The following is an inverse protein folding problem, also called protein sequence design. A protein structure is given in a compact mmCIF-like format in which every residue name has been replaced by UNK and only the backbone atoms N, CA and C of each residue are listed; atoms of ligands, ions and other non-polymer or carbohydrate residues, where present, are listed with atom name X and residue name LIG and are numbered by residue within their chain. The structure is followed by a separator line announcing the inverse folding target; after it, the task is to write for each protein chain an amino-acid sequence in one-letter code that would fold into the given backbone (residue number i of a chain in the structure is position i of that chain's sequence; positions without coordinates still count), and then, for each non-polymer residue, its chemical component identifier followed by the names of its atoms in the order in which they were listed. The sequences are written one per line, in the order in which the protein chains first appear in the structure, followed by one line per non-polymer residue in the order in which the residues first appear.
data_IF_364323325850
#
_entry.id   IF_364323325850
#
_cell.length_a   1.000
_cell.length_b   1.000
_cell.length_c   1.000
_cell.angle_alpha   90.00
_cell.angle_beta   90.00
_cell.angle_gamma   90.00
#
_symmetry.space_group_name_H-M   'P 1'
#
loop_
_entity.id
_entity.type
_entity.pdbx_description
1 polymer ?
#
# COMPACT_ATOMS: atom_id res chain seq x y z
N UNK A 1 3.70 -27.45 -9.77
CA UNK A 1 4.41 -26.71 -11.15
C UNK A 1 5.29 -26.20 -10.02
N UNK A 2 6.66 -25.81 -9.93
CA UNK A 2 7.76 -24.82 -9.21
C UNK A 2 7.80 -23.86 -10.15
N UNK A 3 7.23 -23.05 -9.39
CA UNK A 3 7.50 -21.46 -9.62
C UNK A 3 9.18 -21.35 -9.95
N UNK A 4 9.64 -21.02 -11.33
CA UNK A 4 10.93 -20.75 -11.51
C UNK A 4 10.82 -19.53 -10.92
N UNK A 5 11.69 -19.16 -10.26
CA UNK A 5 11.87 -17.56 -9.16
C UNK A 5 12.95 -16.93 -10.22
N UNK A 6 11.80 -16.29 -11.54
CA UNK A 6 12.40 -15.03 -12.25
C UNK A 6 13.10 -14.22 -11.76
N UNK A 7 14.58 -14.21 -11.53
CA UNK A 7 15.30 -13.58 -10.54
C UNK A 7 15.62 -12.01 -12.01
N UNK A 8 15.28 -11.23 -12.23
CA UNK A 8 15.78 -10.50 -13.02
C UNK A 8 17.19 -9.75 -12.61
N UNK A 9 18.10 -10.03 -13.49
CA UNK A 9 19.86 -9.42 -12.96
C UNK A 9 19.90 -8.08 -13.63
N UNK A 10 19.27 -7.08 -12.57
CA UNK A 10 19.81 -5.81 -13.02
C UNK A 10 20.19 -4.95 -11.89
N UNK A 11 21.40 -4.43 -12.56
CA UNK A 11 22.59 -3.50 -11.69
C UNK A 11 21.90 -2.35 -10.89
N UNK A 12 22.78 -2.47 -9.66
CA UNK A 12 22.67 -1.13 -8.52
C UNK A 12 22.62 0.37 -9.35
N UNK A 13 23.50 -0.01 -10.24
CA UNK A 13 23.68 1.06 -11.40
C UNK A 13 23.09 1.62 -12.54
N UNK A 14 22.24 0.39 -13.53
CA UNK A 14 21.26 0.79 -14.17
C UNK A 14 19.96 1.22 -13.65
N UNK A 15 19.47 0.26 -11.97
CA UNK A 15 18.28 1.04 -11.26
C UNK A 15 18.38 2.32 -11.28
N UNK A 16 19.83 2.93 -9.89
CA UNK A 16 19.96 4.46 -10.07
C UNK A 16 19.81 5.14 -11.24
N UNK A 17 20.37 4.99 -12.81
CA UNK A 17 20.08 5.35 -13.94
C UNK A 17 18.61 5.68 -14.07
N UNK A 18 17.90 4.52 -14.30
CA UNK A 18 16.19 4.58 -14.54
C UNK A 18 16.00 5.91 -13.13
N UNK A 19 16.52 5.19 -11.97
CA UNK A 19 15.56 6.86 -11.12
C UNK A 19 15.78 7.88 -11.36
N UNK A 20 17.01 8.16 -11.60
CA UNK A 20 17.57 9.55 -12.31
C UNK A 20 16.64 10.24 -13.47
N UNK A 21 16.41 9.49 -14.48
CA UNK A 21 16.04 9.80 -16.12
C UNK A 21 13.97 9.27 -15.83
N UNK A 22 13.88 8.95 -14.54
CA UNK A 22 12.37 8.65 -14.58
C UNK A 22 11.52 9.98 -14.86
N UNK A 23 11.01 11.09 -14.70
CA UNK A 23 10.50 12.41 -15.53
C UNK A 23 10.84 12.10 -16.82
N UNK A 24 11.69 11.94 -17.43
CA UNK A 24 11.87 11.94 -18.54
C UNK A 24 11.20 10.87 -19.69
N UNK A 25 11.37 9.50 -18.79
CA UNK A 25 11.01 8.19 -19.03
C UNK A 25 9.51 8.26 -18.90
N UNK A 26 8.70 8.62 -18.06
CA UNK A 26 7.39 8.85 -17.82
C UNK A 26 6.70 10.30 -18.71
N UNK A 27 7.10 11.14 -18.82
CA UNK A 27 6.96 11.97 -19.53
C UNK A 27 6.84 11.82 -21.35
N UNK A 28 7.77 11.48 -21.86
CA UNK A 28 7.44 10.15 -23.21
C UNK A 28 6.64 9.48 -23.10
N UNK A 29 6.21 8.49 -22.23
CA UNK A 29 5.45 7.78 -22.41
C UNK A 29 4.23 8.07 -22.37
N UNK A 30 3.83 9.16 -21.96
CA UNK A 30 3.00 10.24 -21.43
C UNK A 30 2.32 10.43 -22.84
N UNK A 31 3.09 11.31 -23.51
CA UNK A 31 3.00 11.81 -24.96
C UNK A 31 2.89 10.66 -26.10
N UNK A 32 3.87 9.74 -26.07
CA UNK A 32 3.32 8.49 -26.71
C UNK A 32 1.98 8.13 -26.75
N UNK A 33 1.42 7.37 -25.71
CA UNK A 33 -0.16 7.33 -25.47
C UNK A 33 -0.95 8.87 -25.53
N UNK A 34 -0.58 9.75 -25.33
CA UNK A 34 -1.76 10.46 -25.99
C UNK A 34 -1.97 10.99 -27.18
N UNK A 35 -0.59 10.73 -27.92
CA UNK A 35 -0.67 10.97 -29.50
C UNK A 35 -0.72 9.86 -30.23
N UNK A 36 -1.17 8.64 -29.61
CA UNK A 36 -1.10 7.09 -30.04
C UNK A 36 -2.89 6.89 -31.22
N UNK A 37 -2.35 6.99 -32.40
CA UNK A 37 -3.82 6.86 -33.32
C UNK A 37 -4.45 5.07 -33.18
N UNK A 38 -4.12 4.78 -32.08
CA UNK A 38 -4.54 3.32 -32.00
C UNK A 38 -5.85 4.07 -31.12
N UNK A 39 -7.04 2.44 -31.46
CA UNK A 39 -8.51 3.50 -30.62
C UNK A 39 -8.18 2.96 -29.18
N UNK A 40 -7.91 1.42 -29.05
CA UNK A 40 -7.78 0.80 -27.72
C UNK A 40 -7.10 1.59 -27.23
N UNK A 41 -5.98 2.72 -27.54
CA UNK A 41 -4.80 3.49 -26.26
C UNK A 41 -6.27 5.30 -26.01
N UNK A 42 -6.52 5.22 -27.22
CA UNK A 42 -7.32 6.71 -27.12
C UNK A 42 -8.43 6.32 -25.87
N UNK A 43 -9.42 5.12 -26.19
CA UNK A 43 -10.11 5.00 -25.30
C UNK A 43 -9.74 4.78 -23.55
N UNK A 44 -8.56 3.97 -23.91
CA UNK A 44 -8.03 4.15 -22.29
C UNK A 44 -7.39 5.53 -22.08
N UNK A 45 -6.94 6.08 -22.53
CA UNK A 45 -6.65 7.48 -21.67
C UNK A 45 -7.69 8.63 -21.80
N UNK A 46 -8.28 8.50 -22.97
CA UNK A 46 -10.31 9.56 -22.30
C UNK A 46 -10.87 9.37 -21.53
N UNK A 47 -10.43 7.96 -20.92
CA UNK A 47 -11.97 7.61 -19.82
C UNK A 47 -11.20 7.12 -18.36
N UNK A 48 -9.56 7.49 -18.53
CA UNK A 48 -9.30 7.96 -17.03
C UNK A 48 -8.78 9.44 -17.06
N UNK A 49 -9.13 10.05 -17.84
CA UNK A 49 -8.19 12.00 -18.00
C UNK A 49 -6.75 12.01 -17.76
N UNK A 50 -6.42 12.67 -18.23
CA UNK A 50 -4.93 13.26 -18.46
C UNK A 50 -4.02 13.54 -17.37
N UNK A 51 -4.53 14.43 -16.38
CA UNK A 51 -3.64 13.79 -14.51
C UNK A 51 -3.66 12.34 -14.13
N UNK A 52 -4.97 11.30 -13.85
CA UNK A 52 -4.86 10.54 -13.23
C UNK A 52 -4.51 9.66 -14.24
N UNK A 53 -4.16 9.85 -15.57
CA UNK A 53 -3.39 8.85 -16.47
C UNK A 53 -1.97 8.74 -16.16
N UNK A 54 -1.30 10.15 -15.95
CA UNK A 54 -0.07 10.49 -15.61
C UNK A 54 0.34 9.70 -14.15
N UNK A 55 -0.82 10.28 -13.55
CA UNK A 55 -0.52 9.80 -11.80
C UNK A 55 -0.22 8.30 -11.90
N UNK A 56 -0.89 7.73 -12.84
CA UNK A 56 -0.93 6.18 -12.83
C UNK A 56 0.42 5.52 -13.38
N UNK A 57 0.89 6.67 -14.23
CA UNK A 57 2.40 6.37 -15.16
C UNK A 57 3.46 5.83 -13.87
N UNK A 58 3.58 7.34 -12.87
CA UNK A 58 4.16 7.19 -12.10
C UNK A 58 4.32 6.39 -11.01
N UNK A 59 3.58 6.02 -10.47
CA UNK A 59 2.85 4.72 -9.63
C UNK A 59 3.40 3.34 -10.75
N UNK A 60 3.23 3.30 -11.58
CA UNK A 60 3.37 2.25 -12.39
C UNK A 60 5.25 2.15 -12.38
N UNK A 61 5.97 3.53 -12.67
CA UNK A 61 7.45 3.34 -12.63
C UNK A 61 8.46 3.19 -12.00
N UNK A 62 7.25 4.01 -9.89
CA UNK A 62 7.96 3.59 -8.59
C UNK A 62 7.70 2.33 -7.97
N UNK A 63 6.99 1.33 -8.52
CA UNK A 63 6.65 0.42 -8.66
C UNK A 63 7.65 -0.76 -9.13
N UNK A 64 8.18 -0.45 -10.25
CA UNK A 64 8.50 -0.93 -11.14
C UNK A 64 10.23 -1.13 -10.28
N UNK A 65 10.42 0.58 -10.29
CA UNK A 65 12.04 0.76 -9.04
C UNK A 65 11.80 0.17 -8.19
N UNK A 66 10.67 -0.03 -6.91
CA UNK A 66 10.43 -0.43 -5.68
C UNK A 66 10.85 -2.24 -5.97
N UNK A 67 10.03 -2.45 -6.77
CA UNK A 67 10.19 -3.97 -7.22
C UNK A 67 11.14 -4.53 -7.47
N UNK A 68 12.55 -3.86 -8.48
CA UNK A 68 14.11 -3.78 -8.85
C UNK A 68 14.83 -3.79 -7.21
N UNK A 69 14.30 -2.66 -6.46
CA UNK A 69 15.29 -2.20 -4.95
C UNK A 69 15.00 -3.36 -4.13
N UNK A 70 14.08 -3.79 -3.54
CA UNK A 70 13.72 -5.30 -3.04
C UNK A 70 13.85 -6.51 -3.59
N UNK A 71 14.47 -6.38 -4.97
CA UNK A 71 14.59 -7.78 -5.33
C UNK A 71 12.94 -9.15 -5.29
N UNK A 72 12.06 -8.23 -5.21
CA UNK A 72 10.67 -8.54 -4.81
C UNK A 72 9.84 -8.86 -6.04
N UNK A 73 9.84 -9.73 -7.27
CA UNK A 73 9.16 -9.52 -8.06
C UNK A 73 7.87 -10.34 -8.11
N UNK A 74 7.33 -10.73 -7.35
CA UNK A 74 5.82 -11.01 -6.60
C UNK A 74 4.70 -9.80 -6.84
N UNK A 75 5.44 -8.61 -6.28
CA UNK A 75 4.80 -7.25 -6.13
C UNK A 75 4.27 -6.80 -7.70
N UNK A 76 5.28 -7.00 -8.93
CA UNK A 76 4.90 -6.54 -10.08
C UNK A 76 3.49 -7.71 -10.40
N UNK A 77 3.73 -9.26 -10.16
CA UNK A 77 2.61 -9.70 -10.84
C UNK A 77 1.91 -9.06 -9.76
N UNK A 78 1.65 -9.33 -8.59
CA UNK A 78 0.01 -8.90 -7.81
C UNK A 78 -0.24 -7.56 -8.17
N UNK A 79 0.44 -6.91 -8.44
CA UNK A 79 0.24 -5.24 -9.30
C UNK A 79 -0.45 -5.43 -10.45
N UNK A 80 -0.17 -5.94 -11.24
CA UNK A 80 -0.37 -6.26 -12.48
C UNK A 80 -1.76 -6.85 -12.98
N UNK A 81 -1.89 -8.33 -12.05
CA UNK A 81 -3.09 -8.54 -11.58
C UNK A 81 -4.18 -8.20 -11.46
N UNK A 82 -3.39 -6.91 -10.79
CA UNK A 82 -4.77 -5.89 -9.79
C UNK A 82 -4.97 -4.77 -10.90
N UNK A 83 -4.14 -4.13 -11.58
CA UNK A 83 -4.18 -3.22 -12.74
C UNK A 83 -5.25 -4.07 -13.88
N UNK A 84 -5.11 -4.95 -14.35
CA UNK A 84 -6.07 -5.43 -14.92
C UNK A 84 -7.32 -6.01 -14.82
N UNK A 85 -7.63 -6.07 -13.42
CA UNK A 85 -8.82 -6.78 -13.21
C UNK A 85 -9.41 -5.05 -12.83
N UNK A 86 -8.88 -3.75 -12.12
CA UNK A 86 -9.72 -2.47 -12.33
C UNK A 86 -10.00 -2.33 -13.22
N UNK A 87 -9.07 -1.83 -14.58
CA UNK A 87 -9.28 -1.87 -15.52
C UNK A 87 -10.53 -2.62 -16.77
N UNK A 88 -10.36 -3.58 -16.83
CA UNK A 88 -11.41 -4.67 -17.25
C UNK A 88 -12.62 -4.71 -16.79
N UNK A 89 -13.20 -4.47 -15.38
CA UNK A 89 -14.54 -4.20 -14.00
C UNK A 89 -14.91 -3.54 -14.96
N UNK A 90 -14.42 -1.58 -15.29
CA UNK A 90 -14.72 -0.54 -16.02
C UNK A 90 -14.70 -0.41 -17.32
N UNK A 91 -14.80 -1.53 -18.02
CA UNK A 91 -15.29 -2.49 -19.81
C UNK A 91 -13.83 -1.30 -20.45
N UNK A 92 -12.73 -1.04 -20.16
CA UNK A 92 -11.75 -0.89 -20.89
C UNK A 92 -10.63 -2.24 -21.52
N UNK A 93 -10.61 -2.03 -22.58
CA UNK A 93 -9.86 -3.07 -22.71
C UNK A 93 -8.35 -3.14 -22.74
N UNK A 94 -8.15 -4.26 -22.20
CA UNK A 94 -6.51 -4.27 -21.54
C UNK A 94 -5.60 -4.31 -22.48
N UNK A 95 -6.39 -4.73 -23.93
CA UNK A 95 -5.30 -4.86 -24.47
C UNK A 95 -4.43 -3.88 -25.05
N UNK A 96 -4.54 -2.10 -24.93
CA UNK A 96 -3.98 -1.64 -24.69
C UNK A 96 -2.62 -1.18 -24.19
N UNK A 97 -2.94 -2.07 -22.89
CA UNK A 97 -1.44 -2.03 -22.06
C UNK A 97 -0.29 -2.67 -22.90
N UNK A 98 -0.40 -3.57 -24.11
CA UNK A 98 0.42 -3.75 -24.48
C UNK A 98 1.48 -2.97 -25.91
N UNK A 99 0.40 -2.28 -25.93
CA UNK A 99 1.09 -0.63 -26.32
C UNK A 99 1.58 0.18 -25.53
N UNK A 100 1.49 0.06 -24.65
CA UNK A 100 1.60 1.27 -23.45
C UNK A 100 2.98 0.25 -22.99
N UNK A 101 3.10 -0.59 -22.21
CA UNK A 101 4.88 -1.84 -22.20
C UNK A 101 5.68 -1.31 -23.39
N UNK A 102 5.12 -1.49 -24.87
CA UNK A 102 6.17 -0.90 -25.80
C UNK A 102 6.71 0.04 -25.73
N UNK A 103 5.68 1.66 -25.40
CA UNK A 103 6.33 2.61 -25.48
C UNK A 103 7.16 2.88 -24.10
N UNK A 104 7.16 2.14 -23.31
CA UNK A 104 8.15 2.16 -21.62
C UNK A 104 8.98 1.56 -22.57
N UNK A 105 9.51 0.42 -23.01
CA UNK A 105 10.65 0.13 -23.67
C UNK A 105 11.43 0.64 -24.76
N UNK A 106 10.60 2.19 -25.45
CA UNK A 106 11.20 2.82 -26.52
C UNK A 106 11.93 3.96 -25.33
N UNK A 107 10.55 4.42 -24.49
CA UNK A 107 11.58 5.69 -23.37
C UNK A 107 12.49 5.12 -22.97
N UNK A 108 12.51 4.23 -22.01
CA UNK A 108 13.97 3.93 -21.74
C UNK A 108 14.90 3.52 -22.64
N UNK A 109 14.58 3.01 -23.64
CA UNK A 109 16.06 3.34 -24.44
C UNK A 109 16.34 4.35 -24.95
N UNK A 110 15.89 5.54 -25.22
CA UNK A 110 15.78 7.11 -25.41
C UNK A 110 16.95 7.63 -24.08
N UNK A 111 16.27 7.49 -22.92
CA UNK A 111 16.79 7.79 -21.85
C UNK A 111 18.15 7.57 -20.79
N UNK A 112 18.46 5.87 -21.34
CA UNK A 112 19.67 5.29 -20.78
C UNK A 112 20.65 5.12 -22.28
N UNK A 113 21.61 4.58 -21.40
CA UNK A 113 22.67 4.01 -22.37
C UNK A 113 21.95 2.45 -23.00
N UNK A 114 22.36 1.74 -23.77
CA UNK A 114 22.07 0.64 -24.06
C UNK A 114 22.26 -0.83 -23.50
N UNK A 115 23.41 -0.15 -22.37
CA UNK A 115 23.69 -1.49 -21.57
C UNK A 115 22.55 -1.66 -20.87
N UNK A 116 22.26 -0.80 -19.75
CA UNK A 116 21.54 -0.26 -18.24
C UNK A 116 19.67 -0.43 -19.01
N UNK A 117 19.45 0.07 -20.68
CA UNK A 117 18.21 0.24 -21.28
C UNK A 117 17.94 -1.34 -21.41
N UNK A 118 18.40 -2.12 -21.56
CA UNK A 118 18.85 -3.88 -21.66
C UNK A 118 18.14 -4.59 -20.41
N UNK A 119 19.15 -3.96 -19.75
CA UNK A 119 18.74 -4.64 -18.28
C UNK A 119 17.40 -4.56 -17.36
N UNK A 120 16.61 -3.00 -17.85
CA UNK A 120 15.73 -2.36 -17.33
C UNK A 120 14.50 -3.29 -18.59
N UNK A 121 14.40 -3.20 -19.78
CA UNK A 121 13.72 -3.96 -20.21
C UNK A 121 13.13 -5.60 -20.49
N UNK A 122 14.24 -6.00 -20.29
CA UNK A 122 13.70 -7.18 -19.24
C UNK A 122 12.34 -7.07 -18.55
N UNK A 123 12.16 -5.94 -17.85
CA UNK A 123 10.85 -6.09 -17.06
C UNK A 123 9.26 -5.96 -18.13
N UNK A 124 9.82 -5.34 -19.00
CA UNK A 124 8.44 -5.26 -20.38
C UNK A 124 8.48 -6.09 -20.58
N UNK A 125 9.73 -7.10 -21.67
CA UNK A 125 9.63 -8.03 -21.62
C UNK A 125 8.72 -9.43 -21.19
N UNK A 126 8.69 -9.38 -20.01
CA UNK A 126 7.87 -9.83 -18.61
C UNK A 126 7.15 -9.73 -18.79
N UNK A 127 6.27 -8.43 -18.86
CA UNK A 127 4.89 -7.40 -18.65
C UNK A 127 4.12 -8.02 -20.35
N UNK A 128 4.79 -8.23 -21.31
CA UNK A 128 4.46 -8.04 -22.50
C UNK A 128 4.04 -9.90 -22.64
N UNK A 129 5.22 -10.78 -22.46
CA UNK A 129 5.09 -12.42 -22.31
C UNK A 129 4.31 -12.64 -21.44
N UNK A 130 3.90 -12.27 -20.29
CA UNK A 130 2.62 -12.66 -19.52
C UNK A 130 1.63 -11.76 -19.40
N UNK A 131 0.99 -11.35 -20.55
CA UNK A 131 -0.65 -10.13 -20.75
C UNK A 131 -1.48 -11.42 -20.27
N UNK A 132 -1.67 -12.16 -21.40
CA UNK A 132 -2.52 -13.65 -21.19
C UNK A 132 -3.01 -13.97 -20.16
N UNK A 133 -2.33 -14.17 -19.19
CA UNK A 133 -1.45 -14.88 -17.85
C UNK A 133 -2.07 -13.82 -16.95
N UNK A 134 -1.97 -12.20 -17.17
CA UNK A 134 -2.82 -11.12 -16.31
C UNK A 134 -3.86 -11.50 -16.45
N UNK A 135 -4.68 -11.12 -17.54
CA UNK A 135 -5.94 -11.17 -18.20
C UNK A 135 -7.16 -12.58 -17.16
N UNK A 136 -6.16 -13.57 -17.83
CA UNK A 136 -6.94 -14.80 -17.02
C UNK A 136 -6.86 -14.66 -15.31
N UNK A 137 -6.44 -14.15 -14.79
CA UNK A 137 -6.02 -14.00 -13.48
C UNK A 137 -6.35 -12.92 -13.00
N UNK A 138 -6.76 -11.62 -13.64
CA UNK A 138 -7.48 -10.46 -13.10
C UNK A 138 -9.12 -10.69 -12.62
N UNK A 139 -9.18 -12.19 -13.83
CA UNK A 139 -11.14 -12.24 -13.16
C UNK A 139 -11.34 -13.44 -12.11
N UNK A 140 -9.81 -13.73 -11.20
CA UNK A 140 -10.13 -14.12 -10.21
C UNK A 140 -10.45 -13.39 -9.15
N UNK A 141 -11.57 -13.03 -8.20
CA UNK A 141 -11.77 -13.15 -6.75
C UNK A 141 -11.08 -13.54 -5.77
N UNK A 142 -9.94 -12.96 -4.61
CA UNK A 142 -9.79 -13.11 -4.01
C UNK A 142 -10.46 -13.52 -2.86
N UNK A 143 -10.63 -15.06 -2.13
CA UNK A 143 -11.22 -15.34 -1.27
C UNK A 143 -10.72 -14.26 0.05
N UNK A 144 -11.96 -13.44 0.73
CA UNK A 144 -11.74 -13.01 2.05
C UNK A 144 -12.23 -13.93 3.20
N UNK A 145 -11.07 -14.05 3.73
CA UNK A 145 -11.14 -15.28 5.63
C UNK A 145 -11.91 -14.35 6.27
N UNK A 146 -13.14 -14.79 6.61
CA UNK A 146 -14.34 -14.54 7.93
C UNK A 146 -14.45 -15.57 8.83
N UNK A 147 -13.85 -15.57 10.27
CA UNK A 147 -14.43 -17.24 11.03
C UNK A 147 -15.87 -17.36 10.41
N UNK A 148 -16.14 -18.16 10.71
CA UNK A 148 -17.42 -19.11 10.46
C UNK A 148 -18.58 -18.81 11.28
N UNK A 149 -18.16 -18.21 12.82
CA UNK A 149 -18.60 -17.62 13.87
C UNK A 149 -19.32 -16.56 13.68
N UNK A 150 -18.44 -15.30 12.75
CA UNK A 150 -18.96 -14.17 12.58
C UNK A 150 -19.23 -13.66 11.05
N UNK A 151 -19.44 -15.06 10.14
CA UNK A 151 -20.53 -14.67 8.79
C UNK A 151 -21.24 -13.49 8.96
N UNK A 152 -22.26 -14.06 9.76
CA UNK A 152 -23.60 -13.30 9.71
C UNK A 152 -23.40 -11.96 10.10
N UNK A 153 -22.68 -12.02 11.07
CA UNK A 153 -22.52 -10.34 11.89
C UNK A 153 -21.43 -9.25 10.30
N UNK A 154 -21.17 -10.10 9.94
CA UNK A 154 -20.00 -9.87 8.89
C UNK A 154 -21.07 -9.04 7.69
N UNK A 155 -21.58 -9.86 7.53
CA UNK A 155 -22.89 -9.60 6.53
C UNK A 155 -23.60 -8.79 6.96
N UNK A 156 -24.31 -8.71 8.15
CA UNK A 156 -24.66 -7.29 8.39
C UNK A 156 -24.28 -5.87 8.31
N UNK A 157 -22.81 -6.08 9.27
CA UNK A 157 -21.73 -5.20 8.97
C UNK A 157 -21.91 -4.63 7.82
N UNK A 158 -21.39 -4.97 6.83
CA UNK A 158 -21.03 -4.91 5.55
C UNK A 158 -22.42 -4.29 4.78
N UNK A 159 -23.74 -4.74 4.88
CA UNK A 159 -24.71 -4.07 4.75
C UNK A 159 -25.14 -2.68 5.22
N UNK A 160 -24.96 -2.72 6.74
CA UNK A 160 -24.93 -1.47 7.48
C UNK A 160 -24.60 -0.46 6.92
N UNK A 161 -22.71 -0.90 6.70
CA UNK A 161 -22.18 0.37 6.05
C UNK A 161 -22.53 1.10 4.75
N UNK A 162 -22.60 -0.04 3.94
CA UNK A 162 -22.67 0.36 2.46
C UNK A 162 -24.22 1.25 2.55
N UNK A 163 -25.55 0.79 2.85
CA UNK A 163 -26.84 1.50 3.11
C UNK A 163 -27.63 2.09 4.02
N UNK A 164 -26.69 2.10 5.15
CA UNK A 164 -27.14 2.54 6.20
C UNK A 164 -26.40 4.24 6.74
N UNK A 165 -26.69 4.70 8.18
CA UNK A 165 -26.08 5.66 8.70
C UNK A 165 -24.59 5.31 9.27
N UNK A 166 -24.51 6.29 9.92
CA UNK A 166 -23.82 6.17 11.27
C UNK A 166 -24.13 5.26 12.56
N UNK A 167 -25.04 5.49 12.87
CA UNK A 167 -25.78 5.61 14.01
C UNK A 167 -26.15 4.14 14.12
N UNK A 168 -26.98 3.83 13.04
CA UNK A 168 -27.02 2.07 12.81
C UNK A 168 -26.01 1.47 13.00
N UNK A 169 -24.55 1.56 12.60
CA UNK A 169 -23.50 1.17 11.87
C UNK A 169 -22.48 1.09 13.26
N UNK A 170 -22.66 1.91 13.59
CA UNK A 170 -21.98 2.16 15.41
C UNK A 170 -22.97 1.54 16.36
N UNK A 171 -23.99 1.32 16.42
CA UNK A 171 -25.10 0.73 17.64
C UNK A 171 -25.06 -0.55 17.21
N UNK A 172 -24.84 -1.28 15.89
CA UNK A 172 -24.48 -2.76 15.78
C UNK A 172 -23.52 -2.85 16.50
N UNK A 173 -21.65 -2.60 16.24
CA UNK A 173 -20.23 -2.45 16.52
C UNK A 173 -20.76 -2.61 17.93
N UNK A 174 -21.54 -1.83 18.38
CA UNK A 174 -21.49 -1.67 20.15
C UNK A 174 -22.44 -2.96 20.82
N UNK A 175 -23.60 -3.18 20.19
CA UNK A 175 -24.19 -4.29 20.69
C UNK A 175 -23.14 -5.76 20.65
N UNK A 176 -22.58 -5.95 19.76
CA UNK A 176 -21.96 -7.11 19.38
C UNK A 176 -20.23 -7.25 19.91
N UNK A 177 -19.57 -6.14 20.80
CA UNK A 177 -18.61 -5.94 20.95
C UNK A 177 -17.90 -6.78 22.08
N UNK A 178 -18.82 -7.39 22.93
CA UNK A 178 -18.82 -8.29 23.77
C UNK A 178 -18.96 -9.96 23.41
N UNK A 179 -18.94 -10.47 22.19
CA UNK A 179 -18.38 -11.19 21.15
C UNK A 179 -17.50 -11.32 20.90
N UNK A 180 -16.51 -10.05 21.47
CA UNK A 180 -14.91 -9.73 21.16
C UNK A 180 -14.40 -9.70 22.95
N UNK A 181 -14.93 -10.21 23.77
CA UNK A 181 -14.43 -9.57 25.17
C UNK A 181 -14.48 -8.28 25.56
N UNK A 182 -14.76 -7.36 25.09
CA UNK A 182 -14.98 -5.77 24.73
C UNK A 182 -13.42 -5.34 24.02
N UNK A 183 -12.51 -6.12 23.38
CA UNK A 183 -11.38 -5.65 22.95
C UNK A 183 -11.92 -5.29 21.25
N UNK A 184 -11.99 -3.82 21.52
CA UNK A 184 -12.06 -3.33 19.78
C UNK A 184 -11.00 -3.67 19.13
N UNK A 185 -9.86 -3.99 19.63
CA UNK A 185 -8.69 -4.85 18.72
C UNK A 185 -8.60 -6.06 17.92
N UNK A 186 -9.32 -6.91 18.85
CA UNK A 186 -9.76 -8.17 18.27
C UNK A 186 -10.94 -8.15 17.25
N UNK A 187 -12.21 -7.25 17.70
CA UNK A 187 -13.12 -6.48 16.80
C UNK A 187 -12.57 -6.30 15.59
N UNK A 188 -12.03 -5.73 15.25
CA UNK A 188 -11.07 -5.01 14.69
C UNK A 188 -10.29 -5.39 13.63
N UNK A 189 -9.69 -6.62 13.82
CA UNK A 189 -9.04 -8.16 13.36
C UNK A 189 -9.94 -8.85 12.62
N UNK A 190 -10.52 -9.10 13.73
CA UNK A 190 -11.74 -10.58 12.97
C UNK A 190 -12.50 -9.73 11.57
N UNK A 191 -13.12 -8.53 12.06
CA UNK A 191 -14.39 -7.96 11.25
C UNK A 191 -14.15 -6.58 10.17
N UNK A 192 -13.71 -6.14 11.10
CA UNK A 192 -12.92 -4.96 10.48
C UNK A 192 -11.76 -4.62 9.38
N UNK A 193 -10.77 -5.42 9.42
CA UNK A 193 -9.80 -6.10 8.49
C UNK A 193 -10.63 -6.50 7.28
N UNK A 194 -11.31 -7.53 8.01
CA UNK A 194 -11.65 -8.18 6.78
C UNK A 194 -13.26 -7.33 5.65
N UNK A 195 -13.68 -6.04 6.52
CA UNK A 195 -14.60 -5.47 5.57
C UNK A 195 -13.91 -4.37 5.06
N UNK A 196 -13.14 -3.27 5.58
CA UNK A 196 -12.10 -3.25 4.38
C UNK A 196 -11.70 -3.73 3.09
N UNK A 197 -10.99 -4.78 3.30
CA UNK A 197 -10.63 -5.83 2.02
C UNK A 197 -11.79 -5.99 1.30
N UNK A 198 -13.07 -6.18 1.80
CA UNK A 198 -14.44 -6.33 0.91
C UNK A 198 -14.79 -5.52 0.19
N UNK A 199 -14.33 -3.53 0.92
CA UNK A 199 -14.85 -2.56 0.31
C UNK A 199 -13.82 -2.60 -0.66
N UNK A 200 -12.57 -2.74 -0.46
CA UNK A 200 -11.40 -2.32 -1.29
C UNK A 200 -11.87 -3.45 -2.73
N UNK A 201 -12.06 -4.82 -2.48
CA UNK A 201 -13.08 -5.10 -3.74
C UNK A 201 -13.78 -5.41 -4.57
N UNK A 202 -14.81 -4.94 -3.91
CA UNK A 202 -16.16 -4.40 -4.94
C UNK A 202 -15.80 -3.14 -5.21
N UNK A 203 -15.11 -2.45 -4.13
CA UNK A 203 -14.20 -0.97 -5.77
C UNK A 203 -13.32 -1.40 -7.11
N UNK A 204 -12.36 -2.33 -6.70
CA UNK A 204 -11.50 -2.46 -7.52
C UNK A 204 -12.36 -3.58 -8.93
N UNK A 205 -13.63 -4.30 -8.65
CA UNK A 205 -14.92 -5.12 -9.60
C UNK A 205 -15.65 -3.86 -10.27
N UNK A 206 -15.50 -2.49 -9.66
CA UNK A 206 -16.96 -1.54 -9.73
C UNK A 206 -17.93 -2.10 -9.20
N UNK A 207 -18.31 -2.92 -8.35
CA UNK A 207 -19.40 -3.06 -7.43
C UNK A 207 -20.02 -1.98 -6.87
N UNK A 208 -19.00 -1.07 -6.25
CA UNK A 208 -19.21 0.35 -5.56
C UNK A 208 -18.31 1.42 -5.96
N UNK A 209 -18.58 2.94 -5.92
CA UNK A 209 -18.44 3.97 -6.64
C UNK A 209 -16.96 4.33 -5.64
N UNK A 210 -16.11 4.97 -6.28
CA UNK A 210 -14.73 5.56 -5.20
C UNK A 210 -15.10 6.66 -4.33
N UNK A 211 -16.62 7.18 -4.26
CA UNK A 211 -17.19 8.22 -2.89
C UNK A 211 -17.87 7.17 -2.39
N UNK A 212 -18.37 5.72 -2.36
CA UNK A 212 -19.06 4.92 -1.48
C UNK A 212 -17.76 4.08 -1.03
N UNK A 213 -16.62 3.88 -1.28
CA UNK A 213 -15.74 3.24 -1.04
C UNK A 213 -14.90 4.26 0.08
N UNK A 214 -14.94 5.68 -0.29
CA UNK A 214 -14.31 6.89 0.53
C UNK A 214 -15.07 7.44 1.64
N UNK A 215 -16.56 6.87 1.83
CA UNK A 215 -17.47 6.90 2.66
C UNK A 215 -17.53 6.06 3.97
N UNK A 216 -17.37 4.73 3.22
CA UNK A 216 -17.35 3.70 4.25
C UNK A 216 -16.41 3.23 5.12
N UNK A 217 -14.81 3.72 3.99
CA UNK A 217 -13.68 4.20 4.59
C UNK A 217 -13.52 5.41 6.20
N UNK A 218 -14.28 6.05 5.80
CA UNK A 218 -14.26 7.22 6.88
C UNK A 218 -15.45 6.88 8.06
N UNK A 219 -16.48 6.53 7.77
CA UNK A 219 -17.08 5.73 8.55
C UNK A 219 -16.30 4.98 9.60
N UNK A 220 -16.05 3.79 9.32
CA UNK A 220 -15.22 2.99 10.08
C UNK A 220 -14.00 3.51 10.86
N UNK A 221 -13.25 4.61 10.11
CA UNK A 221 -12.14 5.33 10.95
C UNK A 221 -12.80 6.39 11.91
N UNK A 222 -13.84 6.97 11.91
CA UNK A 222 -14.78 8.10 13.02
C UNK A 222 -15.09 7.10 14.06
N UNK A 223 -15.52 5.71 13.66
CA UNK A 223 -16.54 4.79 14.79
C UNK A 223 -15.43 4.42 15.76
N UNK A 224 -14.61 3.94 14.57
CA UNK A 224 -13.05 3.17 15.73
C UNK A 224 -12.03 4.25 16.39
N UNK A 225 -12.47 5.67 16.25
CA UNK A 225 -11.30 6.78 16.68
C UNK A 225 -12.54 6.87 18.20
N UNK A 226 -13.91 6.98 17.53
CA UNK A 226 -14.98 7.24 18.87
C UNK A 226 -14.70 6.18 20.43
N UNK A 227 -14.86 4.82 19.75
CA UNK A 227 -14.62 3.49 20.74
C UNK A 227 -13.26 3.67 21.37
N UNK A 228 -12.03 4.01 20.91
CA UNK A 228 -10.78 3.58 21.67
C UNK A 228 -10.85 4.97 22.13
N UNK A 229 -11.25 6.29 22.02
CA UNK A 229 -11.55 7.23 22.87
C UNK A 229 -11.78 7.22 24.39
N UNK A 230 -12.77 6.21 24.16
CA UNK A 230 -14.27 5.60 25.53
C UNK A 230 -13.09 4.90 26.35
N UNK A 231 -11.69 4.32 26.31
CA UNK A 231 -11.14 3.44 26.78
C UNK A 231 -9.73 3.73 26.99
N UNK A 232 -9.43 4.70 26.70
CA UNK A 232 -7.87 5.05 26.97
C UNK A 232 -7.42 6.48 27.15
N UNK A 233 -6.52 6.42 28.22
CA UNK A 233 -6.13 8.02 28.61
C UNK A 233 -4.75 8.15 27.66
N UNK A 234 -4.19 9.58 27.46
CA UNK A 234 -3.30 9.90 27.53
C UNK A 234 -2.17 10.34 28.68
N UNK A 235 -1.22 9.54 28.73
CA UNK A 235 -0.13 9.94 29.69
C UNK A 235 0.87 10.55 28.57
N UNK A 236 1.70 11.60 28.46
CA UNK A 236 2.44 12.52 28.88
C UNK A 236 3.86 12.18 28.78
N UNK A 237 4.17 11.63 30.30
CA UNK A 237 5.72 10.85 30.54
C UNK A 237 5.65 9.43 29.84
N UNK A 238 5.23 8.89 29.52
CA UNK A 238 5.21 7.75 28.63
C UNK A 238 6.30 7.63 27.48
N UNK A 239 7.29 6.50 27.40
CA UNK A 239 8.12 7.01 26.20
C UNK A 239 7.35 7.53 24.95
N UNK A 240 7.94 8.44 24.12
CA UNK A 240 7.66 8.47 23.04
C UNK A 240 7.22 7.90 21.60
N UNK A 241 6.29 7.65 20.91
CA UNK A 241 6.45 6.67 19.86
C UNK A 241 6.05 7.56 18.57
N UNK A 242 6.20 7.74 17.34
CA UNK A 242 5.84 8.42 16.11
C UNK A 242 5.59 7.46 15.23
N UNK A 243 3.77 7.68 14.61
CA UNK A 243 3.75 6.65 13.95
C UNK A 243 3.32 7.71 12.48
N UNK A 244 3.81 6.90 11.45
CA UNK A 244 3.26 7.61 10.17
C UNK A 244 3.00 6.82 8.82
N UNK A 245 2.56 7.12 8.11
CA UNK A 245 2.74 6.78 6.26
C UNK A 245 3.87 7.07 5.95
N UNK A 246 4.17 6.59 4.73
CA UNK A 246 5.17 6.90 3.88
C UNK A 246 4.80 6.70 2.43
N UNK A 247 5.88 8.04 1.77
CA UNK A 247 5.27 8.75 0.53
C UNK A 247 3.52 9.62 0.55
N UNK A 248 3.39 9.64 -0.69
CA UNK A 248 2.19 10.20 -0.64
C UNK A 248 1.44 9.25 -0.39
N UNK A 249 1.55 8.32 0.62
CA UNK A 249 0.01 7.39 0.92
C UNK A 249 -0.93 7.85 1.57
N UNK A 250 -2.78 7.58 0.94
CA UNK A 250 -3.74 8.37 1.51
C UNK A 250 -4.43 7.06 2.53
N UNK A 251 -3.80 5.86 2.35
CA UNK A 251 -4.44 4.71 3.46
C UNK A 251 -3.79 4.71 4.73
N UNK A 252 -4.73 5.56 5.68
CA UNK A 252 -3.76 6.00 7.35
C UNK A 252 -4.25 5.27 8.20
N UNK A 253 -5.81 4.63 7.74
CA UNK A 253 -6.70 3.89 9.22
C UNK A 253 -5.59 2.56 9.86
N UNK A 254 -4.87 1.76 9.18
CA UNK A 254 -4.35 0.98 9.85
C UNK A 254 -3.03 1.71 10.55
N UNK A 255 -2.76 2.49 10.06
CA UNK A 255 -1.21 3.08 11.30
C UNK A 255 -1.97 3.77 12.25
N UNK A 256 -3.25 4.38 12.17
CA UNK A 256 -4.01 4.84 13.40
C UNK A 256 -4.32 3.59 14.34
N UNK A 257 -5.18 2.79 13.87
CA UNK A 257 -5.36 1.77 14.87
C UNK A 257 -4.09 1.31 15.33
N UNK A 258 -3.19 1.20 14.73
CA UNK A 258 -1.98 0.57 14.87
C UNK A 258 -1.26 1.68 16.38
N UNK A 259 -1.15 3.06 16.03
CA UNK A 259 -1.18 3.88 16.88
C UNK A 259 -1.94 4.16 18.24
N UNK A 260 -2.61 3.57 18.18
CA UNK A 260 -3.95 3.57 19.37
C UNK A 260 -3.54 2.27 19.75
N UNK A 261 -3.61 1.17 19.62
CA UNK A 261 -3.04 -0.03 20.05
C UNK A 261 -1.78 0.48 20.70
N UNK A 262 -0.77 0.88 20.36
CA UNK A 262 0.42 1.24 21.17
C UNK A 262 0.06 1.66 22.06
N UNK A 263 -0.87 3.15 21.76
CA UNK A 263 -1.24 4.00 23.50
C UNK A 263 -1.59 3.28 24.63
N UNK A 264 -2.62 1.69 23.93
CA UNK A 264 -3.19 0.52 25.15
C UNK A 264 -2.00 0.19 26.07
N UNK A 265 -1.12 0.45 25.18
CA UNK A 265 0.16 -0.27 25.63
C UNK A 265 0.96 0.31 26.72
N UNK A 266 0.99 1.50 27.03
CA UNK A 266 1.65 1.99 27.79
C UNK A 266 2.87 3.24 27.08
N UNK A 267 2.24 3.52 25.85
CA UNK A 267 3.21 4.90 25.33
C UNK A 267 2.36 6.06 24.98
N UNK A 268 3.34 7.19 24.90
CA UNK A 268 2.97 7.85 24.58
C UNK A 268 3.03 8.22 22.68
N UNK A 269 1.86 8.23 21.95
CA UNK A 269 1.85 8.74 20.59
C UNK A 269 1.72 9.81 19.67
N UNK A 270 2.60 9.92 18.68
CA UNK A 270 2.26 10.60 17.60
C UNK A 270 1.95 10.32 16.75
N UNK A 271 0.91 10.87 15.83
CA UNK A 271 0.47 10.28 14.55
C UNK A 271 1.26 11.11 13.47
N UNK A 272 1.79 11.37 12.97
CA UNK A 272 2.17 11.91 11.76
C UNK A 272 1.21 11.78 10.63
N UNK A 273 0.06 11.76 10.72
CA UNK A 273 -0.83 11.62 9.25
C UNK A 273 -0.25 11.90 7.60
N UNK A 274 -0.88 11.11 6.72
CA UNK A 274 -0.50 10.74 5.23
C UNK A 274 -0.08 12.14 4.37
N UNK A 275 -0.04 13.74 5.29
CA UNK A 275 0.16 14.59 4.40
C UNK A 275 1.08 15.44 4.77
N UNK A 276 2.37 14.81 5.04
CA UNK A 276 3.64 15.35 5.29
C UNK A 276 4.86 15.02 4.34
N UNK A 277 6.00 15.60 4.14
CA UNK A 277 6.92 15.24 3.37
C UNK A 277 7.26 14.28 3.97
N UNK A 278 8.33 13.34 3.27
CA UNK A 278 8.74 12.47 3.56
C UNK A 278 10.38 13.13 4.28
N UNK A 279 10.72 14.33 3.25
CA UNK A 279 11.48 15.28 4.81
C UNK A 279 11.32 15.93 5.93
N UNK A 280 9.76 16.16 6.21
CA UNK A 280 9.21 17.12 7.01
C UNK A 280 8.96 15.52 8.14
N UNK A 281 8.71 14.20 7.66
CA UNK A 281 9.08 12.94 8.43
C UNK A 281 10.11 12.84 9.09
N UNK A 282 11.30 12.82 8.29
CA UNK A 282 12.64 12.73 9.10
C UNK A 282 12.88 13.58 9.97
N UNK A 283 12.65 15.27 9.38
CA UNK A 283 13.08 16.26 10.37
C UNK A 283 12.12 16.32 11.54
N UNK A 284 11.07 15.69 11.93
CA UNK A 284 10.15 15.42 12.89
C UNK A 284 10.88 14.10 13.69
N UNK A 285 11.33 13.78 13.15
CA UNK A 285 11.71 11.91 13.94
C UNK A 285 13.18 12.94 14.65
N UNK A 286 14.07 13.11 14.33
CA UNK A 286 15.36 14.47 14.52
C UNK A 286 14.84 14.92 15.88
N UNK A 287 13.78 16.08 15.47
CA UNK A 287 13.62 16.90 16.21
C UNK A 287 12.86 16.28 17.71
N UNK A 288 11.92 15.52 16.98
CA UNK A 288 11.26 14.68 18.34
C UNK A 288 12.08 13.50 19.57
N UNK A 289 13.17 12.53 18.69
CA UNK A 289 13.70 11.44 18.82
C UNK A 289 12.80 10.77 19.52
N UNK A 290 11.86 10.44 19.27
CA UNK A 290 11.69 9.32 20.33
C UNK A 290 11.60 7.74 19.98
N UNK A 291 11.48 7.41 20.91
CA UNK A 291 11.96 5.30 21.48
C UNK A 291 11.65 5.03 20.57
N UNK A 292 10.32 4.93 19.53
CA UNK A 292 10.26 3.75 18.59
C UNK A 292 9.65 5.14 17.40
N UNK A 293 10.15 4.25 16.26
CA UNK A 293 9.51 5.03 15.06
C UNK A 293 8.59 3.85 14.26
N UNK A 294 7.26 3.88 13.83
CA UNK A 294 6.45 2.98 13.08
C UNK A 294 5.79 3.29 12.22
N UNK A 295 6.66 2.58 10.44
CA UNK A 295 6.12 3.53 9.43
C UNK A 295 5.54 2.35 8.39
N UNK A 296 4.20 2.77 8.03
CA UNK A 296 3.22 1.86 7.64
C UNK A 296 3.08 2.16 5.79
N UNK A 297 3.32 1.29 5.09
CA UNK A 297 3.18 1.05 3.87
C UNK A 297 2.41 0.19 3.30
N UNK A 298 1.03 0.83 2.19
CA UNK A 298 0.17 0.16 2.00
C UNK A 298 0.08 -0.39 0.64
N UNK A 299 0.96 0.96 -0.38
CA UNK A 299 0.94 0.66 -2.06
C UNK A 299 2.33 0.48 -2.08
N UNK A 300 2.51 -0.68 -2.75
CA UNK A 300 4.12 -1.34 -3.19
C UNK A 300 4.29 -0.37 -3.70
N UNK A 301 4.33 0.03 -4.51
CA UNK A 301 5.31 1.76 -5.16
C UNK A 301 5.94 2.11 -3.78
N UNK A 302 5.45 2.48 -2.57
CA UNK A 302 6.18 3.28 -1.76
C UNK A 302 7.22 2.57 -0.90
N UNK A 303 7.47 1.24 -1.40
CA UNK A 303 8.29 0.61 -0.90
C UNK A 303 9.90 0.82 -0.47
N UNK A 304 10.10 1.36 -1.65
CA UNK A 304 11.58 1.97 -2.31
C UNK A 304 11.80 3.38 -1.11
N UNK A 305 10.74 4.26 -1.11
CA UNK A 305 10.62 5.28 -0.60
C UNK A 305 10.88 5.07 1.37
N UNK A 306 10.45 3.83 1.64
CA UNK A 306 10.29 3.40 2.96
C UNK A 306 11.77 3.01 3.45
N UNK A 307 12.26 2.39 2.37
CA UNK A 307 13.72 1.56 2.49
C UNK A 307 14.93 3.11 2.21
N UNK A 308 14.70 3.96 1.38
CA UNK A 308 15.14 5.58 1.84
C UNK A 308 15.74 5.99 3.01
N UNK A 309 14.05 6.25 3.80
CA UNK A 309 13.99 6.32 4.84
C UNK A 309 14.49 5.87 5.99
N UNK A 310 14.11 4.74 5.76
CA UNK A 310 14.78 3.76 7.22
C UNK A 310 16.69 3.98 7.16
N UNK A 311 17.14 3.78 5.65
CA UNK A 311 18.28 3.96 5.73
C UNK A 311 18.88 5.45 6.03
N UNK A 312 18.28 6.51 5.89
CA UNK A 312 18.60 7.79 6.30
C UNK A 312 18.55 8.18 7.64
N UNK A 313 17.65 7.35 8.14
CA UNK A 313 17.50 7.56 10.18
C UNK A 313 18.59 6.59 10.54
N UNK A 314 19.11 5.38 9.88
CA UNK A 314 19.95 4.96 10.74
C UNK A 314 21.68 5.05 9.83
N UNK A 315 21.71 6.04 9.58
CA UNK A 315 23.02 6.78 8.49
C UNK A 315 23.57 7.59 10.14
N UNK A 316 23.15 8.37 11.28
CA UNK A 316 23.73 8.86 11.81
C UNK A 316 22.49 8.50 13.54
N UNK A 317 22.94 7.85 13.99
CA UNK A 317 22.99 7.60 15.22
C UNK A 317 22.42 8.79 15.91
N UNK A 318 23.62 9.65 16.33
CA UNK A 318 23.47 11.00 17.37
C UNK A 318 22.17 11.70 16.81
N UNK A 319 21.89 11.70 15.39
CA UNK A 319 20.20 12.37 15.43
C UNK A 319 18.85 11.32 15.33
N UNK A 320 19.22 10.30 15.39
CA UNK A 320 18.38 8.90 16.19
C UNK A 320 18.70 7.73 16.21
N UNK A 321 18.74 7.56 17.24
CA UNK A 321 19.07 6.07 17.93
C UNK A 321 17.97 4.94 18.58
N UNK A 322 16.74 5.53 17.71
CA UNK A 322 15.36 5.14 18.38
C UNK A 322 15.01 3.51 17.28
N UNK A 323 14.36 2.71 17.43
CA UNK A 323 13.48 1.63 16.86
C UNK A 323 13.04 1.88 16.01
N UNK A 324 13.24 1.22 14.78
CA UNK A 324 12.55 1.18 13.49
C UNK A 324 11.42 -0.07 13.80
N UNK A 325 10.53 0.39 13.77
CA UNK A 325 9.39 -1.19 12.82
C UNK A 325 8.87 -0.46 11.88
N UNK A 326 8.47 -1.56 11.12
CA UNK A 326 7.82 -1.50 9.71
C UNK A 326 6.49 -2.43 9.44
N UNK A 327 5.96 -1.83 8.72
CA UNK A 327 4.59 -2.63 8.47
C UNK A 327 3.73 -2.33 7.35
N UNK A 328 2.32 -2.99 7.15
CA UNK A 328 1.40 -2.41 6.03
C UNK A 328 1.67 -3.77 5.20
N UNK A 329 0.46 -3.65 4.36
CA UNK A 329 0.07 -4.77 3.09
C UNK A 329 1.02 -4.46 1.84
N UNK A 330 1.84 -3.25 1.57
CA UNK A 330 2.52 -3.08 0.92
C UNK A 330 3.84 -3.82 0.98
N UNK A 331 4.07 -4.53 1.90
CA UNK A 331 5.36 -5.33 2.63
C UNK A 331 4.94 -6.94 1.86
N UNK A 332 3.96 -6.97 1.55
CA UNK A 332 3.52 -8.40 1.83
C UNK A 332 2.58 -8.78 0.31
N UNK A 333 4.06 -9.38 -0.32
CA UNK A 333 3.49 -10.19 -2.07
C UNK A 333 2.56 -11.71 -1.19
N UNK A 334 1.74 -12.16 -2.56
CA UNK A 334 1.13 -13.34 -1.92
C UNK A 334 2.56 -14.59 -1.58
N UNK A 335 3.38 -14.45 -1.82
CA UNK A 335 4.94 -15.35 -1.39
C UNK A 335 6.03 -15.27 -0.32
N UNK A 336 5.88 -13.72 -0.47
CA UNK A 336 7.29 -13.27 0.22
C UNK A 336 7.18 -11.77 1.33
N UNK A 337 7.72 -11.78 2.20
CA UNK A 337 7.31 -10.77 3.08
C UNK A 337 9.16 -9.56 2.44
N UNK A 338 8.56 -8.44 1.47
CA UNK A 338 10.12 -7.71 2.11
C UNK A 338 10.75 -7.41 2.62
N UNK A 339 12.04 -7.42 2.66
CA UNK A 339 13.03 -7.22 3.60
C UNK A 339 13.21 -5.93 3.05
N UNK A 340 13.32 -4.77 4.46
CA UNK A 340 13.67 -3.81 4.47
C UNK A 340 15.57 -3.95 5.14
N UNK A 341 16.20 -3.33 4.64
CA UNK A 341 17.85 -3.01 5.01
C UNK A 341 17.46 -2.19 6.34
N UNK A 342 18.05 -2.60 7.31
CA UNK A 342 17.93 -1.72 8.70
C UNK A 342 16.83 -1.32 9.86
N UNK A 343 16.38 -2.13 9.12
CA UNK A 343 14.91 -2.37 9.81
C UNK A 343 14.75 -2.71 11.17
N UNK A 344 14.37 -2.64 12.30
CA UNK A 344 14.76 -3.40 13.38
C UNK A 344 13.72 -4.46 13.37
N UNK A 345 12.33 -4.22 13.51
CA UNK A 345 11.36 -5.40 12.90
C UNK A 345 10.25 -4.72 12.31
N UNK A 346 10.09 -6.11 11.30
CA UNK A 346 8.78 -5.85 10.36
C UNK A 346 7.82 -6.87 10.91
N UNK A 347 6.21 -5.72 11.26
CA UNK A 347 5.34 -6.80 11.98
C UNK A 347 4.36 -6.90 11.00
N UNK A 348 3.68 -8.16 11.04
CA UNK A 348 2.45 -8.79 10.05
C UNK A 348 1.23 -8.23 10.57
N UNK A 349 1.04 -8.02 11.90
CA UNK A 349 0.01 -7.99 12.92
C UNK A 349 0.08 -7.76 14.14
N UNK A 350 -0.75 -7.11 14.90
CA UNK A 350 -0.47 -6.59 15.78
C UNK A 350 -0.19 -7.35 17.72
N UNK A 351 -0.34 -8.76 17.44
CA UNK A 351 0.58 -9.83 18.22
C UNK A 351 1.78 -9.66 18.39
N UNK A 352 2.99 -9.52 16.79
CA UNK A 352 3.44 -9.65 16.82
C UNK A 352 4.45 -8.21 16.74
N UNK A 353 3.41 -6.95 17.03
CA UNK A 353 4.07 -5.80 17.27
C UNK A 353 3.61 -5.90 18.94
N UNK A 354 2.97 -5.90 19.52
CA UNK A 354 2.62 -6.13 21.16
C UNK A 354 3.94 -7.16 22.00
N UNK A 355 4.24 -8.16 20.92
CA UNK A 355 5.94 -8.94 21.49
C UNK A 355 6.75 -8.29 21.25
N UNK A 356 7.10 -7.24 20.67
CA UNK A 356 8.37 -6.31 20.30
C UNK A 356 7.92 -5.24 21.35
N UNK A 357 6.79 -4.48 21.54
CA UNK A 357 7.08 -3.96 22.57
C UNK A 357 6.98 -4.16 23.80
N UNK A 358 6.65 -5.81 24.30
CA UNK A 358 7.53 -6.05 25.60
C UNK A 358 8.81 -6.13 25.37
N UNK A 359 9.36 -5.94 24.75
CA UNK A 359 10.63 -6.44 24.81
C UNK A 359 11.42 -4.61 24.75
N UNK A 360 10.81 -3.71 24.24
CA UNK A 360 10.86 -2.36 24.45
C UNK A 360 11.01 -1.39 25.91
N UNK A 361 9.87 -2.07 26.65
CA UNK A 361 9.99 -1.37 27.72
C UNK A 361 11.65 -1.64 28.20
#
# INVERSE_FOLDING_TARGET
MQSSVFAFKITSTSLEYFKQRSFGIIFDVFNSMNSCENELVKDYVCNIGNEEFYESLKYHNDLIYSSILTKNHDLLKDFFIWKYSVYSSRNIDVDCFLQEYRFWKESVLNHLYPSHANEINIIYDYLISNHENFKINASKRKNIFVNSEYQDLFGELLFCLLNSGKNEFYSLVRRNLNKFDNDIFLFTKELIKPLMYKIGQMWQLNEISVAKEYFATSLIDEIINDLIKENFFEDSNNPLVLTSTVGNELHNLGIKIVGKFIESHGFCVKNLSSKISNKELINSIYVLKPKLVVLSVTLPSNVATLQEIVKELKSDLNLFSGKIVIGGQGLFSTEKIVSIEDADFCSRNLEELESFLKNLR
#
